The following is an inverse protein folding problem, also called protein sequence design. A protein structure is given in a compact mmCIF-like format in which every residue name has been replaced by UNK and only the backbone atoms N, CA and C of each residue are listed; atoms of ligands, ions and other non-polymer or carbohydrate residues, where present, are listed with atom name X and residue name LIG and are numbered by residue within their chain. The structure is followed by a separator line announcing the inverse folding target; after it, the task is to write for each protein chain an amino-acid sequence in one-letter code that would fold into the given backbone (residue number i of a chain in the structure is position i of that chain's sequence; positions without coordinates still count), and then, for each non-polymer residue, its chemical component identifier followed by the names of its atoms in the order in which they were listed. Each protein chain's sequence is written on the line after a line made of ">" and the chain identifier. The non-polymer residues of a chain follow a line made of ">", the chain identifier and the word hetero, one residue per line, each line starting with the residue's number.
data_IF_899940984150
#
_entry.id   IF_899940984150
#
_cell.length_a   1.000
_cell.length_b   1.000
_cell.length_c   1.000
_cell.angle_alpha   90.00
_cell.angle_beta   90.00
_cell.angle_gamma   90.00
#
_symmetry.space_group_name_H-M   'P 1'
#
loop_
_entity.id
_entity.type
_entity.pdbx_description
1 polymer ?
#
# COMPACT_ATOMS: atom_id res chain seq x y z
N UNK A 1 15.74 18.54 6.80
CA UNK A 1 14.62 17.06 7.13
C UNK A 1 15.24 16.48 5.49
N UNK A 2 16.15 15.22 5.44
CA UNK A 2 16.26 14.59 4.06
C UNK A 2 14.90 13.41 4.04
N UNK A 3 14.13 13.62 3.20
CA UNK A 3 13.00 12.44 2.78
C UNK A 3 14.09 11.39 2.00
N UNK A 4 15.00 10.76 2.60
CA UNK A 4 16.02 10.01 1.56
C UNK A 4 14.77 8.99 0.76
N UNK A 5 14.54 9.30 -0.65
CA UNK A 5 13.87 8.53 -1.39
C UNK A 5 14.43 7.27 -1.77
N UNK A 6 14.24 6.59 -1.29
CA UNK A 6 15.02 4.70 -1.51
C UNK A 6 13.60 4.20 -2.33
N UNK A 7 13.51 4.91 -3.63
CA UNK A 7 12.72 4.13 -4.26
C UNK A 7 13.20 2.58 -5.01
N UNK A 8 13.03 1.93 -4.74
CA UNK A 8 12.51 0.30 -4.92
C UNK A 8 11.34 0.24 -5.19
N UNK A 9 10.88 0.54 -6.82
CA UNK A 9 9.54 0.29 -6.79
C UNK A 9 9.05 -1.00 -5.93
N UNK A 10 7.82 -0.80 -5.15
CA UNK A 10 7.14 -1.95 -4.86
C UNK A 10 6.03 -2.60 -5.83
N UNK A 11 6.41 -4.14 -5.81
CA UNK A 11 5.61 -4.99 -7.07
C UNK A 11 4.73 -5.21 -6.06
N UNK A 12 3.47 -4.89 -7.14
CA UNK A 12 2.20 -4.78 -6.19
C UNK A 12 1.46 -6.71 -5.87
N UNK A 13 1.54 -7.43 -6.74
CA UNK A 13 1.70 -8.85 -6.76
C UNK A 13 2.27 -9.43 -5.79
N UNK A 14 3.72 -9.19 -5.48
CA UNK A 14 4.56 -9.41 -4.60
C UNK A 14 4.04 -9.24 -2.80
N UNK A 15 3.76 -7.42 -2.88
CA UNK A 15 3.31 -7.12 -2.25
C UNK A 15 1.83 -7.96 -1.37
N UNK A 16 0.87 -8.27 -2.24
CA UNK A 16 0.02 -8.92 -2.13
C UNK A 16 0.34 -10.52 -1.42
N UNK A 17 1.18 -10.80 -2.22
CA UNK A 17 1.23 -12.42 -1.79
C UNK A 17 1.68 -12.27 -0.25
N UNK A 18 3.21 -11.11 -0.06
CA UNK A 18 3.48 -11.31 1.12
C UNK A 18 2.36 -10.71 2.18
N UNK A 19 1.19 -9.95 1.99
CA UNK A 19 0.12 -9.85 2.83
C UNK A 19 -0.62 -10.99 3.20
N UNK A 20 -0.62 -12.00 2.35
CA UNK A 20 -1.16 -13.23 2.21
C UNK A 20 -0.64 -13.80 3.08
N UNK A 21 0.83 -14.02 2.87
CA UNK A 21 1.39 -15.27 3.63
C UNK A 21 1.37 -15.37 5.61
N UNK A 22 1.77 -13.58 5.42
CA UNK A 22 1.29 -13.11 6.92
C UNK A 22 0.06 -13.04 7.54
N UNK A 23 -0.94 -12.57 6.79
CA UNK A 23 -2.31 -12.71 7.08
C UNK A 23 -2.92 -14.36 7.76
N UNK A 24 -2.47 -15.30 6.86
CA UNK A 24 -2.59 -16.53 6.61
C UNK A 24 -1.50 -17.19 8.17
N UNK A 25 -0.68 -16.86 8.77
CA UNK A 25 0.13 -16.55 9.83
C UNK A 25 -0.40 -16.38 11.01
N UNK A 26 -1.46 -15.48 11.07
CA UNK A 26 -1.86 -15.02 11.78
C UNK A 26 -1.96 -13.79 12.41
N UNK A 27 -0.49 -13.24 12.08
CA UNK A 27 0.24 -11.87 12.64
C UNK A 27 -0.66 -10.92 13.02
N UNK A 28 -1.56 -10.10 11.74
CA UNK A 28 -2.38 -8.97 11.78
C UNK A 28 -3.72 -9.81 12.94
N UNK A 29 -4.18 -10.40 12.83
CA UNK A 29 -5.27 -10.71 14.22
C UNK A 29 -4.53 -11.20 15.55
N UNK A 30 -3.22 -11.38 15.67
CA UNK A 30 -2.64 -11.50 16.85
C UNK A 30 -2.33 -10.11 17.60
N UNK A 31 -1.65 -9.33 17.05
CA UNK A 31 -1.74 -8.28 16.70
C UNK A 31 -2.46 -6.90 16.82
N UNK A 32 -3.75 -7.28 16.14
CA UNK A 32 -4.88 -6.00 15.95
C UNK A 32 -4.20 -4.70 15.33
N UNK A 33 -2.90 -5.21 14.02
CA UNK A 33 -2.47 -3.74 13.77
C UNK A 33 -1.62 -4.38 12.26
N UNK A 34 -1.93 -3.06 11.47
CA UNK A 34 -0.83 -3.99 9.63
C UNK A 34 0.82 -3.02 10.22
N UNK A 35 1.37 -4.31 10.49
CA UNK A 35 2.94 -3.57 10.58
C UNK A 35 3.50 -2.94 9.71
N UNK A 36 4.32 -2.18 10.32
CA UNK A 36 4.59 -1.01 10.10
C UNK A 36 5.51 -0.78 8.49
N UNK A 37 6.54 -2.22 8.28
CA UNK A 37 6.67 -2.19 7.01
C UNK A 37 6.08 -2.89 6.22
N UNK A 38 4.44 -2.51 6.25
CA UNK A 38 3.49 -3.20 5.62
C UNK A 38 3.15 -1.66 5.00
N UNK A 39 2.79 -0.73 5.90
CA UNK A 39 2.03 0.30 5.73
C UNK A 39 3.18 1.00 5.16
N UNK A 40 4.92 1.20 5.29
CA UNK A 40 6.11 1.97 4.40
C UNK A 40 5.45 1.31 2.95
N UNK A 41 5.65 -0.22 2.66
CA UNK A 41 4.98 -0.86 1.04
C UNK A 41 4.15 -0.03 0.33
N UNK A 42 2.69 0.35 1.67
CA UNK A 42 1.47 0.91 1.28
C UNK A 42 1.79 2.40 0.37
N UNK A 43 2.45 3.01 1.42
CA UNK A 43 2.76 4.36 1.10
C UNK A 43 3.58 4.37 -0.11
N UNK A 44 4.85 3.28 -0.59
CA UNK A 44 5.54 3.94 -1.91
C UNK A 44 4.72 3.22 -3.03
N UNK A 45 3.46 2.70 -3.39
CA UNK A 45 2.58 1.81 -3.93
C UNK A 45 1.24 3.32 -4.29
N UNK A 46 1.85 4.82 -3.21
CA UNK A 46 0.69 5.51 -3.60
C UNK A 46 -0.83 5.22 -2.80
N UNK A 47 -0.98 4.95 -2.18
CA UNK A 47 -2.43 4.06 -1.65
C UNK A 47 -2.57 5.35 -0.87
N UNK A 48 -1.94 5.67 -0.28
CA UNK A 48 -2.36 6.92 0.98
C UNK A 48 -2.97 8.54 -0.30
N UNK A 49 -2.24 8.60 -1.06
CA UNK A 49 -2.07 10.14 -1.74
C UNK A 49 -2.90 9.89 -3.17
N UNK A 50 -2.99 8.20 -3.31
CA UNK A 50 -4.18 8.54 -5.07
C UNK A 50 -4.73 9.62 -5.39
N UNK A 51 -5.87 9.49 -4.43
CA UNK A 51 -7.20 10.91 -4.88
C UNK A 51 -6.25 11.75 -4.62
N UNK A 52 -5.19 12.30 -3.82
CA UNK A 52 -4.80 13.51 -3.74
C UNK A 52 -4.84 14.25 -5.32
N UNK A 53 -4.71 15.72 -5.47
CA UNK A 53 -4.46 16.56 -6.69
C UNK A 53 -3.15 16.66 -6.80
N UNK A 54 -2.69 16.26 -7.98
CA UNK A 54 -1.10 16.69 -8.77
C UNK A 54 -0.62 17.68 -7.35
N UNK A 55 -0.78 18.81 -7.91
CA UNK A 55 -0.40 19.99 -7.35
C UNK A 55 -0.24 19.84 -5.54
N UNK A 56 -0.84 19.08 -5.16
CA UNK A 56 -0.18 18.92 -3.65
C UNK A 56 0.49 17.67 -3.40
N UNK A 57 0.55 17.16 -4.72
CA UNK A 57 1.83 16.04 -4.77
C UNK A 57 1.12 14.84 -4.31
N UNK A 58 0.05 14.53 -4.81
CA UNK A 58 -0.01 13.14 -5.03
C UNK A 58 -0.66 12.49 -6.66
N UNK A 59 -1.43 11.80 -6.93
CA UNK A 59 -1.57 10.96 -8.06
C UNK A 59 -2.41 11.38 -9.01
N UNK A 60 -3.55 12.01 -8.28
CA UNK A 60 -5.01 12.58 -9.05
C UNK A 60 -5.68 11.16 -9.50
N UNK A 61 -5.80 10.14 -9.36
CA UNK A 61 -6.45 9.11 -9.65
C UNK A 61 -8.00 9.05 -9.24
N UNK A 62 -8.51 8.62 -10.37
CA UNK A 62 -10.00 8.41 -10.37
C UNK A 62 -10.52 7.79 -9.12
N UNK A 63 -12.25 7.73 -8.83
CA UNK A 63 -12.17 6.86 -7.53
C UNK A 63 -12.41 5.58 -8.18
N UNK A 64 -12.47 5.22 -9.45
CA UNK A 64 -12.07 3.61 -10.37
C UNK A 64 -10.82 3.43 -9.76
N UNK A 65 -10.28 4.09 -9.99
CA UNK A 65 -8.76 3.34 -10.42
C UNK A 65 -8.32 3.00 -8.47
N UNK A 66 -8.78 4.09 -7.99
CA UNK A 66 -8.58 4.00 -6.34
C UNK A 66 -9.06 2.32 -6.00
N UNK A 67 -10.27 2.21 -6.20
CA UNK A 67 -11.06 1.01 -5.74
C UNK A 67 -10.57 0.12 -6.03
N UNK A 68 -10.41 -0.17 -7.63
CA UNK A 68 -9.85 -1.34 -8.52
C UNK A 68 -8.31 -1.62 -7.71
N UNK A 69 -7.28 -0.83 -7.07
CA UNK A 69 -6.42 -1.01 -6.05
C UNK A 69 -6.90 -1.89 -4.61
N UNK A 70 -7.95 -1.08 -4.12
CA UNK A 70 -8.13 -1.32 -2.87
C UNK A 70 -8.84 -3.13 -3.01
N UNK A 71 -9.51 -2.88 -4.39
CA UNK A 71 -9.88 -4.35 -4.55
C UNK A 71 -8.68 -5.25 -4.61
N UNK A 72 -7.96 -4.90 -5.29
CA UNK A 72 -6.61 -5.42 -5.84
C UNK A 72 -5.79 -6.24 -4.17
N UNK A 73 -5.80 -4.87 -3.44
CA UNK A 73 -5.46 -5.45 -1.48
C UNK A 73 -6.01 -6.41 -0.83
N UNK A 74 -7.54 -6.15 -1.12
CA UNK A 74 -8.11 -6.80 -0.37
C UNK A 74 -8.45 -8.48 -0.69
N UNK A 75 -8.39 -8.59 -1.74
CA UNK A 75 -8.16 -9.79 -2.42
C UNK A 75 -6.98 -10.75 -2.28
N UNK A 76 -5.61 -10.26 -1.67
CA UNK A 76 -4.60 -10.92 -1.66
C UNK A 76 -4.26 -11.79 -0.09
#
# INVERSE_FOLDING_TARGET
>A
MEFASQDKAVDLDALCQEIRERACAGEFDNQAYVSQDIIEKLKKIGVYRALVPKRFGGEEWSPRQFCELIETLSKA
#
